data_IF_642540315857
#
_entry.id   IF_642540315857
#
_cell.length_a   1.000
_cell.length_b   1.000
_cell.length_c   1.000
_cell.angle_alpha   90.00
_cell.angle_beta   90.00
_cell.angle_gamma   90.00
#
_symmetry.space_group_name_H-M   'P 1'
#
loop_
_entity.id
_entity.type
_entity.pdbx_description
1 polymer ?
#
# COMPACT_ATOMS: atom_id res chain seq x y z
N UNK A 1 6.09 -9.99 -3.01
CA UNK A 1 6.25 -11.25 -1.76
C UNK A 1 6.52 -10.30 -0.81
N UNK A 2 7.18 -9.22 -0.97
CA UNK A 2 7.56 -8.21 0.36
C UNK A 2 6.48 -7.35 0.98
N UNK A 3 5.34 -6.52 -0.18
CA UNK A 3 4.59 -5.68 0.19
C UNK A 3 3.82 -7.38 1.25
N UNK A 4 3.48 -7.97 0.87
CA UNK A 4 2.76 -9.27 1.47
C UNK A 4 3.01 -9.39 2.73
N UNK A 5 4.60 -9.66 3.05
CA UNK A 5 4.79 -10.20 3.88
C UNK A 5 4.87 -8.68 4.88
N UNK A 6 4.75 -7.93 4.85
CA UNK A 6 4.73 -6.55 5.30
C UNK A 6 3.39 -6.22 5.96
N UNK A 7 2.00 -6.35 4.81
CA UNK A 7 1.01 -6.20 5.45
C UNK A 7 0.60 -7.31 6.32
N UNK A 8 0.47 -8.79 5.88
CA UNK A 8 0.29 -9.62 7.32
C UNK A 8 1.47 -9.46 8.47
N UNK A 9 2.54 -8.76 8.56
CA UNK A 9 3.47 -8.64 9.70
C UNK A 9 2.68 -7.44 10.84
N UNK A 10 2.19 -6.61 10.09
CA UNK A 10 1.18 -5.36 10.76
C UNK A 10 0.25 -5.79 11.30
N UNK A 11 -0.64 -6.79 10.59
CA UNK A 11 -1.45 -7.55 10.76
C UNK A 11 -1.88 -8.32 11.79
N UNK A 12 -0.53 -9.13 11.88
CA UNK A 12 -0.23 -9.77 13.41
C UNK A 12 0.25 -9.41 14.32
N UNK A 13 0.75 -8.22 14.53
CA UNK A 13 0.95 -7.02 15.98
C UNK A 13 -0.33 -6.84 16.50
N UNK A 14 -1.49 -6.82 15.79
CA UNK A 14 -2.56 -6.89 16.41
C UNK A 14 -2.63 -5.42 17.40
N UNK A 15 -2.60 -4.76 16.88
CA UNK A 15 -2.60 -3.22 17.15
C UNK A 15 -3.97 -2.43 17.16
N UNK A 16 -4.24 -2.46 18.73
CA UNK A 16 -5.60 -1.41 18.80
C UNK A 16 -5.30 -0.36 17.45
N UNK A 17 -6.89 -0.27 17.12
CA UNK A 17 -7.27 0.88 16.31
C UNK A 17 -8.38 1.59 16.79
N UNK A 18 -8.13 2.14 17.94
CA UNK A 18 -9.94 2.12 18.68
C UNK A 18 -10.16 3.25 18.28
N UNK A 19 -9.72 4.34 17.86
CA UNK A 19 -10.79 5.33 17.21
C UNK A 19 -10.98 5.55 15.47
N UNK A 20 -10.49 4.07 14.59
CA UNK A 20 -10.91 4.31 13.92
C UNK A 20 -12.21 3.66 13.11
N UNK A 21 -13.20 4.44 12.22
CA UNK A 21 -14.43 4.14 12.15
C UNK A 21 -14.45 2.75 11.20
N UNK A 22 -13.29 2.29 10.83
CA UNK A 22 -13.59 1.38 9.46
C UNK A 22 -13.04 -0.31 9.96
N UNK A 23 -12.23 -0.57 11.01
CA UNK A 23 -11.49 -1.42 11.91
C UNK A 23 -11.63 -1.11 12.93
N UNK A 24 -11.50 -2.50 14.02
CA UNK A 24 -10.59 -2.63 15.52
C UNK A 24 -9.58 -2.97 15.27
N UNK A 25 -8.15 -2.88 14.42
CA UNK A 25 -7.08 -3.42 14.34
C UNK A 25 -6.61 -2.32 13.35
N UNK A 26 -5.45 -1.78 13.15
CA UNK A 26 -4.50 -1.45 12.52
C UNK A 26 -3.94 -2.05 11.39
N UNK A 27 -4.39 -1.32 9.99
CA UNK A 27 -3.58 -2.00 8.65
C UNK A 27 -2.75 -1.38 8.12
N UNK A 28 -2.34 -1.73 7.22
CA UNK A 28 -1.71 -0.84 5.86
C UNK A 28 -2.12 -1.25 4.37
N UNK A 29 -2.69 -0.22 3.66
CA UNK A 29 -2.55 -0.75 2.30
C UNK A 29 -1.67 0.03 1.35
N UNK A 30 -1.06 -0.86 0.80
CA UNK A 30 0.18 -0.79 -0.39
C UNK A 30 -0.22 -0.54 -1.76
N UNK A 31 0.31 0.52 -2.35
CA UNK A 31 1.09 0.91 -3.93
C UNK A 31 2.18 0.48 -3.84
N UNK A 32 2.34 -0.50 -5.21
CA UNK A 32 3.93 -1.15 -4.90
C UNK A 32 3.60 -0.73 -7.00
N UNK A 33 4.93 -0.60 -7.44
CA UNK A 33 4.93 -0.73 -8.84
C UNK A 33 6.32 -1.23 -8.76
N UNK A 34 6.75 -1.39 -10.45
CA UNK A 34 8.50 -1.63 -10.63
C UNK A 34 8.53 -1.41 -11.58
N UNK A 35 10.00 -0.94 -12.20
CA UNK A 35 10.16 -0.31 -13.86
C UNK A 35 11.69 -1.29 -14.03
N UNK A 36 11.78 -1.52 -15.25
CA UNK A 36 13.39 -1.45 -15.69
C UNK A 36 13.38 0.05 -16.18
N UNK A 37 14.30 1.00 -15.80
CA UNK A 37 14.40 2.30 -16.30
C UNK A 37 15.14 2.64 -17.23
N UNK A 38 14.70 3.65 -18.16
CA UNK A 38 14.75 3.55 -19.40
C UNK A 38 15.37 5.00 -19.53
N UNK A 39 16.35 5.76 -20.83
CA UNK A 39 16.17 6.77 -21.03
C UNK A 39 15.22 8.16 -20.79
N UNK A 40 14.34 7.79 -20.89
CA UNK A 40 13.30 8.32 -21.12
C UNK A 40 12.20 8.31 -19.65
N UNK A 41 12.53 7.78 -19.07
CA UNK A 41 11.96 7.77 -17.52
C UNK A 41 11.97 8.70 -16.41
N UNK A 42 11.03 9.29 -15.90
CA UNK A 42 11.19 10.53 -14.93
C UNK A 42 10.23 9.59 -13.83
N UNK A 43 11.80 9.51 -12.76
CA UNK A 43 11.49 9.35 -11.27
C UNK A 43 10.36 9.91 -10.74
N UNK A 44 9.88 11.18 -11.30
CA UNK A 44 8.46 11.21 -10.91
C UNK A 44 7.23 11.10 -11.26
N UNK A 45 7.06 10.16 -12.61
CA UNK A 45 5.84 10.14 -12.93
C UNK A 45 5.94 8.07 -12.11
N UNK A 46 6.87 7.89 -12.46
CA UNK A 46 7.06 6.47 -11.45
C UNK A 46 6.44 6.34 -10.51
N UNK A 47 7.10 7.59 -9.32
CA UNK A 47 6.18 7.89 -7.96
C UNK A 47 5.00 8.04 -8.32
N UNK A 48 4.34 9.08 -8.62
CA UNK A 48 2.76 9.15 -9.42
C UNK A 48 2.34 7.96 -9.95
N UNK A 49 2.77 6.91 -10.50
CA UNK A 49 2.30 5.80 -10.91
C UNK A 49 2.16 5.12 -9.57
N UNK A 50 3.46 4.54 -8.62
CA UNK A 50 3.30 3.98 -7.22
C UNK A 50 1.93 4.84 -5.95
N UNK A 51 1.76 6.02 -6.26
CA UNK A 51 0.32 6.22 -5.55
C UNK A 51 -0.86 6.17 -6.17
N UNK A 52 -0.80 6.59 -7.68
CA UNK A 52 -2.22 6.12 -8.02
C UNK A 52 -2.72 4.20 -7.47
N UNK A 53 -1.64 3.45 -7.79
CA UNK A 53 -1.63 2.48 -7.05
C UNK A 53 -1.51 2.34 -5.44
N UNK A 54 -1.44 3.19 -4.32
CA UNK A 54 -1.85 3.17 -3.67
C UNK A 54 -3.08 3.60 -3.22
N UNK A 55 -4.01 4.61 -3.74
CA UNK A 55 -5.02 5.40 -4.25
C UNK A 55 -5.92 4.30 -4.18
N UNK A 56 -6.01 2.97 -5.53
CA UNK A 56 -6.67 1.79 -5.95
C UNK A 56 -6.45 0.89 -4.71
N UNK A 57 -5.73 1.00 -3.88
CA UNK A 57 -5.53 -0.22 -2.66
C UNK A 57 -6.51 0.38 -1.50
N UNK A 58 -6.27 1.90 -1.15
CA UNK A 58 -7.80 2.36 -0.38
C UNK A 58 -9.17 2.35 -0.92
N UNK A 59 -9.26 2.69 -2.20
CA UNK A 59 -10.22 3.07 -2.63
C UNK A 59 -11.48 1.13 -2.77
N UNK A 60 -10.29 -0.04 -2.84
CA UNK A 60 -10.34 -1.23 -2.69
C UNK A 60 -11.33 -1.92 -1.18
N UNK A 61 -10.87 -1.03 -0.62
CA UNK A 61 -11.83 -1.52 1.04
C UNK A 61 -10.75 -1.38 2.05
N UNK A 62 -9.56 -0.60 1.45
CA UNK A 62 -8.33 -0.38 2.68
C UNK A 62 -7.51 -1.57 2.49
N UNK A 63 -6.74 -2.19 3.76
CA UNK A 63 -5.99 -3.20 4.37
C UNK A 63 -5.36 -4.36 2.49
N UNK A 64 -5.23 -3.83 1.63
CA UNK A 64 -5.11 -4.14 0.42
C UNK A 64 -3.89 -3.95 0.06
N UNK A 65 -3.13 -4.49 -1.68
CA UNK A 65 -2.43 -4.30 -2.34
C UNK A 65 -3.10 -3.55 -3.52
N UNK A 66 -1.94 -3.13 -4.29
CA UNK A 66 -2.13 -2.58 -6.29
C UNK A 66 -1.43 -2.37 -6.57
#
# INVERSE_FOLDING_TARGET
KIAERCRNMIFKAQIPHEKSLVSQLLTISIGISTITPTRNDEAIKFIATVDKQLYVAKEKGRNSIA
#
